data_IF_132895031413
#
_entry.id   IF_132895031413
#
_cell.length_a   1.000
_cell.length_b   1.000
_cell.length_c   1.000
_cell.angle_alpha   90.00
_cell.angle_beta   90.00
_cell.angle_gamma   90.00
#
_symmetry.space_group_name_H-M   'P 1'
#
loop_
_entity.id
_entity.type
_entity.pdbx_description
1 polymer ?
#
# COMPACT_ATOMS: atom_id res chain seq x y z
N UNK A 1 23.57 23.93 4.58
CA UNK A 1 22.35 23.34 4.32
C UNK A 1 22.62 21.79 4.35
N UNK A 2 21.83 20.85 5.48
CA UNK A 2 21.62 19.86 5.34
C UNK A 2 21.41 18.86 4.25
N UNK A 3 22.01 18.10 3.56
CA UNK A 3 21.31 18.05 2.37
C UNK A 3 20.70 16.71 2.80
N UNK A 4 19.44 16.45 1.59
CA UNK A 4 18.47 15.77 1.68
C UNK A 4 18.67 14.21 2.21
N UNK A 5 19.56 13.76 2.01
CA UNK A 5 20.35 12.25 2.69
C UNK A 5 20.39 12.58 4.06
N UNK A 6 20.82 13.80 4.35
CA UNK A 6 21.36 13.72 6.08
C UNK A 6 19.88 14.28 6.54
N UNK A 7 18.64 14.76 6.22
CA UNK A 7 17.26 14.94 7.03
C UNK A 7 17.21 13.68 6.92
N UNK A 8 17.05 12.54 5.97
CA UNK A 8 16.72 11.59 5.85
C UNK A 8 16.57 10.26 7.01
N UNK A 9 18.42 10.42 6.89
CA UNK A 9 19.63 9.58 7.88
C UNK A 9 18.86 9.47 9.34
N UNK A 10 18.31 10.60 10.05
CA UNK A 10 18.78 11.29 11.07
C UNK A 10 16.58 10.64 11.21
N UNK A 11 16.00 10.78 10.50
CA UNK A 11 14.57 10.25 10.75
C UNK A 11 14.47 9.06 11.61
N UNK A 12 15.42 8.09 11.48
CA UNK A 12 15.52 6.85 12.14
C UNK A 12 15.70 6.81 13.44
N UNK A 13 17.03 7.67 13.84
CA UNK A 13 17.19 7.74 15.23
C UNK A 13 16.02 8.90 16.02
N UNK A 14 15.07 9.49 15.39
CA UNK A 14 14.17 10.27 15.76
C UNK A 14 13.09 9.54 15.99
N UNK A 15 12.79 8.37 15.23
CA UNK A 15 11.90 7.61 15.51
C UNK A 15 11.73 6.82 16.81
N UNK A 16 13.45 6.21 17.04
CA UNK A 16 13.55 5.45 17.81
C UNK A 16 13.17 6.31 19.11
N UNK A 17 13.59 7.99 19.45
CA UNK A 17 13.16 8.76 20.48
C UNK A 17 11.63 9.02 20.59
N UNK A 18 10.66 9.10 19.49
CA UNK A 18 9.13 9.33 19.66
C UNK A 18 8.86 7.79 20.62
N UNK A 19 8.86 6.62 19.62
CA UNK A 19 8.24 5.72 20.64
C UNK A 19 8.75 5.53 21.39
N UNK A 20 10.02 5.70 22.15
CA UNK A 20 10.85 5.40 23.53
C UNK A 20 10.10 6.68 24.48
N UNK A 21 9.55 7.77 24.15
CA UNK A 21 9.04 8.78 24.85
C UNK A 21 7.78 8.50 25.36
N UNK A 22 7.11 8.25 23.84
CA UNK A 22 5.32 7.11 23.57
C UNK A 22 5.12 6.27 25.08
N UNK A 23 5.85 5.53 24.98
CA UNK A 23 5.78 4.06 25.70
C UNK A 23 6.15 5.12 27.32
N UNK A 24 7.17 5.68 27.42
CA UNK A 24 7.27 6.43 28.94
C UNK A 24 5.95 7.87 29.42
N UNK A 25 5.28 8.22 27.92
CA UNK A 25 4.34 9.06 28.66
C UNK A 25 2.91 8.43 29.20
N UNK A 26 3.25 7.10 28.43
CA UNK A 26 1.53 6.45 28.32
C UNK A 26 1.92 5.76 29.84
N UNK A 27 3.36 5.18 29.65
CA UNK A 27 3.45 4.32 31.24
C UNK A 27 4.19 4.89 32.43
N UNK A 28 4.37 5.82 32.38
CA UNK A 28 4.91 6.50 33.75
C UNK A 28 4.34 7.87 34.46
N UNK A 29 3.58 8.49 32.96
CA UNK A 29 2.44 10.12 33.42
C UNK A 29 1.41 10.12 33.18
N UNK A 30 0.72 8.52 33.11
CA UNK A 30 -0.55 8.71 32.89
C UNK A 30 -1.53 9.60 31.98
N UNK A 31 -0.76 10.03 30.41
CA UNK A 31 -1.35 10.82 29.82
C UNK A 31 -2.18 10.07 29.54
N UNK A 32 -3.37 10.74 28.90
CA UNK A 32 -4.58 10.19 27.61
C UNK A 32 -4.24 9.44 26.32
N UNK A 33 -4.23 8.72 26.43
CA UNK A 33 -4.35 7.30 24.85
C UNK A 33 -4.70 9.43 23.49
N UNK A 34 -5.70 9.70 23.85
CA UNK A 34 -6.24 10.43 22.53
C UNK A 34 -4.84 11.27 22.13
N UNK A 35 -4.53 12.36 23.87
CA UNK A 35 -3.49 13.44 23.75
C UNK A 35 -2.09 12.44 22.29
N UNK A 36 -2.06 11.50 23.20
CA UNK A 36 -0.69 10.83 22.17
C UNK A 36 -1.12 10.74 20.22
N UNK A 37 -2.12 10.00 20.58
CA UNK A 37 -2.33 9.82 19.44
C UNK A 37 -2.60 11.29 18.62
N UNK A 38 -3.23 11.89 18.88
CA UNK A 38 -3.06 13.72 18.18
C UNK A 38 -1.82 13.97 18.21
N UNK A 39 -1.29 13.94 19.34
CA UNK A 39 0.29 14.28 18.64
C UNK A 39 0.98 13.18 17.73
N UNK A 40 1.10 12.24 17.54
CA UNK A 40 1.75 11.49 16.60
C UNK A 40 0.89 12.05 15.27
N UNK A 41 -0.21 11.85 14.47
CA UNK A 41 -0.67 11.83 13.78
C UNK A 41 -0.14 13.38 12.92
N UNK A 42 -0.11 14.22 14.07
CA UNK A 42 0.11 16.11 13.71
C UNK A 42 1.58 15.68 13.21
N UNK A 43 1.99 15.05 14.00
CA UNK A 43 3.51 15.02 13.54
C UNK A 43 4.07 14.47 12.51
N UNK A 44 3.20 12.87 12.38
CA UNK A 44 3.12 12.31 10.83
C UNK A 44 2.84 13.27 9.72
N UNK A 45 1.81 14.18 9.75
CA UNK A 45 1.29 14.68 8.75
C UNK A 45 2.19 15.86 8.27
N UNK A 46 2.25 16.89 9.77
CA UNK A 46 3.58 17.70 9.24
C UNK A 46 4.69 17.46 8.48
N UNK A 47 5.46 16.03 8.81
CA UNK A 47 6.59 15.61 8.50
C UNK A 47 6.17 15.13 6.86
N UNK A 48 4.92 14.63 6.51
CA UNK A 48 4.35 14.14 5.43
C UNK A 48 4.16 15.58 4.11
N UNK A 49 3.54 16.54 4.68
CA UNK A 49 3.42 17.94 4.16
C UNK A 49 5.05 18.15 3.44
N UNK A 50 6.11 18.33 4.83
CA UNK A 50 7.23 18.63 4.40
C UNK A 50 7.94 17.61 3.31
N UNK A 51 7.73 16.40 3.31
CA UNK A 51 8.34 15.53 1.98
C UNK A 51 7.62 15.87 0.58
N UNK A 52 6.34 16.31 0.82
CA UNK A 52 5.63 16.98 -0.65
C UNK A 52 6.21 17.62 -1.16
N UNK A 53 6.82 18.76 -0.37
CA UNK A 53 6.99 20.38 -0.67
C UNK A 53 8.67 20.52 -1.11
N UNK A 54 9.84 19.11 -0.37
CA UNK A 54 10.60 19.70 -0.40
C UNK A 54 11.80 18.23 -0.98
N UNK A 55 10.93 17.27 -0.85
CA UNK A 55 11.59 16.44 -1.86
C UNK A 55 11.77 16.88 -3.41
N UNK A 56 12.51 16.33 -3.87
CA UNK A 56 13.15 17.00 -5.33
C UNK A 56 11.79 16.00 -6.49
N UNK A 57 11.52 16.71 -7.51
CA UNK A 57 10.90 15.80 -8.72
C UNK A 57 11.09 14.76 -8.78
N UNK A 58 10.85 13.68 -8.84
CA UNK A 58 11.37 12.27 -9.48
C UNK A 58 11.94 11.61 -8.24
N UNK A 59 12.32 12.45 -7.43
CA UNK A 59 13.58 11.77 -6.72
C UNK A 59 13.29 10.19 -6.22
N UNK A 60 12.04 9.88 -5.91
CA UNK A 60 11.84 8.78 -5.57
C UNK A 60 11.88 7.78 -6.86
N UNK A 61 12.85 6.45 -6.26
CA UNK A 61 12.98 5.39 -7.63
C UNK A 61 12.90 5.24 -8.78
N UNK A 62 10.97 5.02 -8.46
CA UNK A 62 9.94 4.68 -9.80
C UNK A 62 8.95 5.80 -9.78
N UNK A 63 8.83 6.82 -9.35
CA UNK A 63 8.10 7.86 -9.10
C UNK A 63 7.47 8.63 -10.65
N UNK A 64 9.17 8.62 -11.51
CA UNK A 64 8.94 9.24 -12.67
C UNK A 64 7.84 8.11 -13.45
N UNK A 65 8.31 6.40 -12.90
CA UNK A 65 7.61 5.25 -13.97
C UNK A 65 5.85 5.27 -13.48
N UNK A 66 5.69 6.03 -12.35
CA UNK A 66 4.40 5.76 -11.92
C UNK A 66 3.40 6.57 -12.56
N UNK A 67 4.20 8.36 -13.18
CA UNK A 67 4.03 9.21 -13.56
C UNK A 67 3.58 8.93 -14.97
N UNK A 68 4.68 8.40 -15.74
CA UNK A 68 4.85 7.75 -17.15
C UNK A 68 3.40 7.12 -17.81
N UNK A 69 3.01 6.19 -16.36
CA UNK A 69 1.96 5.41 -16.58
C UNK A 69 0.14 6.49 -16.94
N UNK A 70 0.51 6.98 -15.24
CA UNK A 70 -0.42 8.14 -15.24
C UNK A 70 -1.57 8.72 -16.24
N UNK A 71 -0.02 9.16 -17.13
CA UNK A 71 0.17 10.40 -18.10
C UNK A 71 -0.43 9.68 -19.67
N UNK A 72 0.18 8.45 -19.97
CA UNK A 72 -0.34 7.33 -20.61
C UNK A 72 -1.94 7.52 -20.97
N UNK A 73 -2.19 6.96 -19.61
CA UNK A 73 -3.53 6.91 -19.57
C UNK A 73 -4.80 8.10 -19.54
N UNK A 74 -3.82 8.97 -19.69
CA UNK A 74 -4.70 10.31 -19.61
C UNK A 74 -4.95 10.68 -20.65
N UNK A 75 -3.90 10.56 -21.65
CA UNK A 75 -3.37 10.68 -22.85
C UNK A 75 -4.44 10.10 -23.77
N UNK A 76 -4.17 8.40 -23.64
CA UNK A 76 -4.55 7.60 -24.61
C UNK A 76 -5.84 7.21 -24.35
N UNK A 77 -6.44 7.18 -23.05
CA UNK A 77 -7.36 6.98 -22.74
C UNK A 77 -7.69 4.92 -23.00
N UNK A 78 -6.07 4.91 -23.01
CA UNK A 78 -5.87 3.29 -22.73
C UNK A 78 -4.91 2.74 -22.13
N UNK A 79 -4.70 1.07 -21.76
CA UNK A 79 -3.36 0.60 -20.94
C UNK A 79 -2.53 0.80 -21.92
N UNK A 80 -1.29 0.98 -21.29
CA UNK A 80 -0.07 0.65 -22.07
C UNK A 80 0.33 -0.62 -22.19
N UNK A 81 1.28 -0.78 -23.16
CA UNK A 81 2.01 -1.86 -23.21
C UNK A 81 3.08 -1.75 -22.82
N UNK A 82 4.03 -2.48 -21.87
CA UNK A 82 5.22 -2.54 -21.48
C UNK A 82 6.16 -3.08 -22.21
N UNK A 83 6.88 -2.60 -22.69
CA UNK A 83 7.99 -2.69 -23.81
C UNK A 83 9.21 -2.54 -23.25
N UNK A 84 9.84 -1.80 -22.41
CA UNK A 84 10.84 -1.13 -21.21
C UNK A 84 10.92 -2.33 -20.01
N UNK A 85 12.50 -2.25 -20.03
CA UNK A 85 12.94 -3.43 -18.92
C UNK A 85 13.55 -2.28 -17.73
N UNK A 86 13.43 -2.02 -16.48
CA UNK A 86 13.73 -1.95 -15.42
C UNK A 86 15.35 -1.65 -15.89
N UNK A 87 16.01 0.22 -15.97
CA UNK A 87 17.00 0.34 -16.04
C UNK A 87 17.60 0.57 -17.32
N UNK A 88 16.44 0.11 -18.30
CA UNK A 88 16.89 0.70 -19.94
C UNK A 88 15.88 2.05 -20.13
N UNK A 89 16.43 3.10 -20.87
CA UNK A 89 15.93 4.44 -21.19
C UNK A 89 14.16 4.69 -21.33
N UNK A 90 13.98 5.76 -20.64
CA UNK A 90 12.70 6.28 -20.87
C UNK A 90 11.67 5.92 -19.35
N UNK A 91 12.28 5.47 -18.39
CA UNK A 91 11.89 4.76 -16.92
C UNK A 91 10.14 4.53 -16.92
N UNK A 92 9.66 3.77 -18.00
CA UNK A 92 8.38 2.98 -18.39
C UNK A 92 8.54 1.41 -17.97
N UNK A 93 8.90 1.04 -17.29
CA UNK A 93 9.14 0.29 -16.73
C UNK A 93 7.58 -0.43 -15.60
N UNK A 94 7.14 0.15 -15.26
CA UNK A 94 5.80 0.50 -14.43
C UNK A 94 4.73 -0.15 -15.56
N UNK A 95 4.50 -0.24 -16.79
CA UNK A 95 3.75 -0.09 -17.61
C UNK A 95 3.06 -1.49 -17.12
N UNK A 96 3.66 -2.88 -16.75
CA UNK A 96 2.70 -3.81 -16.77
C UNK A 96 2.22 -3.81 -15.51
N UNK A 97 2.15 -2.96 -14.37
CA UNK A 97 1.44 -3.27 -13.08
C UNK A 97 -0.10 -3.01 -13.38
N UNK A 98 -0.85 -3.40 -12.65
CA UNK A 98 -2.19 -3.41 -12.41
C UNK A 98 -3.03 -1.94 -12.56
N UNK A 99 -4.11 -1.89 -13.00
CA UNK A 99 -4.15 -0.37 -13.91
C UNK A 99 -5.37 0.51 -12.62
N UNK A 100 -5.68 0.01 -11.30
CA UNK A 100 -6.40 0.77 -11.00
C UNK A 100 -5.97 1.97 -9.81
N UNK A 101 -4.80 2.05 -9.54
CA UNK A 101 -3.90 2.84 -9.40
C UNK A 101 -3.61 4.52 -10.06
N UNK A 102 -3.82 4.34 -11.40
CA UNK A 102 -3.61 4.83 -12.43
C UNK A 102 -4.45 5.74 -13.17
N UNK A 103 -5.62 4.50 -13.12
CA UNK A 103 -6.95 5.56 -13.98
C UNK A 103 -7.60 5.98 -12.78
N UNK A 104 -7.05 6.37 -11.33
CA UNK A 104 -7.68 6.91 -10.54
C UNK A 104 -6.90 7.75 -10.57
N UNK A 105 -5.59 7.64 -10.34
CA UNK A 105 -5.02 9.05 -10.13
C UNK A 105 -4.83 9.77 -11.41
N UNK A 106 -4.98 9.05 -12.70
CA UNK A 106 -5.51 10.16 -14.20
C UNK A 106 -6.60 10.99 -13.96
N UNK A 107 -6.97 10.43 -13.24
CA UNK A 107 -8.26 11.68 -12.84
C UNK A 107 -8.20 12.96 -12.21
N UNK A 108 -6.98 12.66 -11.24
CA UNK A 108 -6.74 13.42 -10.18
C UNK A 108 -5.85 14.53 -11.17
N UNK A 109 -4.71 13.84 -11.89
CA UNK A 109 -4.09 14.66 -13.03
C UNK A 109 -4.75 15.67 -14.18
N UNK A 110 -5.84 14.82 -14.53
CA UNK A 110 -6.50 15.76 -15.32
C UNK A 110 -7.29 16.54 -14.48
N UNK A 111 -8.05 16.40 -13.23
CA UNK A 111 -8.13 17.17 -12.78
C UNK A 111 -7.42 18.79 -12.11
N UNK A 112 -6.45 18.46 -11.92
CA UNK A 112 -5.00 19.19 -11.85
C UNK A 112 -4.89 20.19 -12.75
N UNK A 113 -4.86 19.76 -14.37
CA UNK A 113 -4.76 20.66 -15.41
C UNK A 113 -5.48 21.07 -15.79
N UNK A 114 -7.09 20.66 -15.67
CA UNK A 114 -8.11 21.04 -16.24
C UNK A 114 -8.28 22.28 -15.19
N UNK A 115 -8.32 22.12 -13.93
CA UNK A 115 -8.97 23.34 -12.96
C UNK A 115 -8.21 24.07 -12.27
N UNK A 116 -6.90 23.76 -12.26
CA UNK A 116 -5.92 24.29 -11.68
C UNK A 116 -4.79 25.18 -12.53
N UNK A 117 -4.93 25.13 -13.89
CA UNK A 117 -3.64 24.91 -14.73
C UNK A 117 -2.23 24.75 -14.36
N UNK A 118 -2.14 23.51 -14.05
CA UNK A 118 -1.26 23.11 -13.39
C UNK A 118 -0.20 22.25 -14.45
N UNK A 119 1.35 22.92 -14.32
CA UNK A 119 2.40 22.74 -14.92
C UNK A 119 2.57 20.78 -14.73
N UNK A 120 3.50 20.36 -14.62
CA UNK A 120 4.12 18.97 -14.82
C UNK A 120 4.44 18.80 -13.03
N UNK A 121 5.08 20.22 -12.63
CA UNK A 121 5.84 20.25 -11.37
C UNK A 121 4.83 20.33 -9.96
N UNK A 122 3.43 21.25 -10.37
CA UNK A 122 2.39 21.49 -9.53
C UNK A 122 1.45 20.04 -9.93
N UNK A 123 1.14 19.54 -11.37
CA UNK A 123 0.70 18.47 -11.04
C UNK A 123 1.17 16.67 -10.09
N UNK A 124 2.52 17.04 -10.75
CA UNK A 124 3.36 16.09 -9.24
C UNK A 124 2.84 16.30 -7.69
N UNK A 125 2.65 17.51 -7.72
CA UNK A 125 2.53 17.81 -5.75
C UNK A 125 1.08 17.75 -5.93
N UNK A 126 0.43 17.89 -6.63
CA UNK A 126 -1.15 17.46 -6.72
C UNK A 126 -1.31 15.85 -6.42
N UNK A 127 -0.80 15.10 -7.32
CA UNK A 127 -0.52 13.44 -6.73
C UNK A 127 -0.16 12.84 -5.52
N UNK A 128 1.38 13.42 -4.94
CA UNK A 128 1.49 13.43 -4.06
C UNK A 128 0.87 13.49 -3.04
N UNK A 129 -0.05 15.17 -3.00
CA UNK A 129 -1.58 15.34 -2.03
C UNK A 129 -2.48 14.19 -2.07
N UNK A 130 -2.85 13.33 -3.17
CA UNK A 130 -3.54 12.75 -3.20
C UNK A 130 -3.12 11.53 -2.27
N UNK A 131 -1.72 10.62 -2.86
CA UNK A 131 -1.17 10.07 -1.41
C UNK A 131 -1.22 10.05 -0.43
N UNK A 132 -1.43 11.19 0.36
CA UNK A 132 -1.79 11.74 1.60
C UNK A 132 -2.93 12.05 2.27
N UNK A 133 -3.78 12.17 1.42
CA UNK A 133 -5.36 11.79 1.37
C UNK A 133 -5.81 10.28 1.48
N UNK A 134 -5.07 9.60 0.62
CA UNK A 134 -5.10 8.47 0.98
C UNK A 134 -5.05 7.97 2.05
N UNK A 135 -3.50 8.27 2.99
CA UNK A 135 -3.19 7.79 4.03
C UNK A 135 -3.93 8.17 5.65
N UNK A 136 -4.33 9.27 5.27
CA UNK A 136 -5.54 10.11 5.45
C UNK A 136 -6.78 9.03 5.98
N UNK A 137 -7.08 8.80 4.96
CA UNK A 137 -8.45 7.37 4.94
C UNK A 137 -7.74 6.62 5.85
N UNK A 138 -7.01 5.85 5.47
CA UNK A 138 -6.26 4.69 6.17
C UNK A 138 -6.17 4.77 7.56
N UNK A 139 -5.36 5.52 8.03
CA UNK A 139 -5.48 6.03 9.66
C UNK A 139 -6.87 5.58 10.12
N UNK A 140 -8.13 6.38 9.84
CA UNK A 140 -9.28 6.17 10.54
C UNK A 140 -9.91 4.34 10.20
N UNK A 141 -9.42 4.35 9.56
CA UNK A 141 -9.90 2.20 9.98
C UNK A 141 -9.11 1.76 10.46
N UNK A 142 -7.81 2.07 10.52
CA UNK A 142 -7.02 1.09 11.17
C UNK A 142 -7.42 1.87 12.85
N UNK A 143 -7.50 3.11 13.18
CA UNK A 143 -7.51 3.56 14.46
C UNK A 143 -9.51 2.63 14.91
N UNK A 144 -10.34 2.62 14.35
CA UNK A 144 -11.49 2.24 14.39
C UNK A 144 -11.57 0.36 14.63
N UNK A 145 -10.29 0.10 13.61
CA UNK A 145 -10.10 -1.41 13.76
C UNK A 145 -9.50 -1.57 15.19
N UNK A 146 -8.61 -1.31 15.52
CA UNK A 146 -8.01 -1.08 16.90
C UNK A 146 -9.32 -1.05 17.95
N UNK A 147 -10.03 0.41 17.90
CA UNK A 147 -11.06 0.09 18.59
C UNK A 147 -12.01 -1.11 18.83
N UNK A 148 -12.31 -1.94 17.70
CA UNK A 148 -13.45 -2.45 17.92
C UNK A 148 -12.48 -3.99 18.05
N UNK A 149 -10.99 -4.08 18.24
CA UNK A 149 -9.96 -5.20 18.77
C UNK A 149 -10.00 -4.80 20.31
N UNK A 150 -10.78 -4.00 20.74
CA UNK A 150 -10.36 -4.31 22.22
C UNK A 150 -8.78 -3.44 22.74
N UNK A 151 -8.14 -3.65 22.01
CA UNK A 151 -6.56 -3.47 21.83
C UNK A 151 -6.06 -2.10 23.29
N UNK A 152 -4.92 -2.98 23.67
CA UNK A 152 -4.78 -2.05 25.25
C UNK A 152 -4.25 -0.78 24.77
N UNK A 153 -4.65 0.46 25.72
CA UNK A 153 -4.13 1.55 25.43
C UNK A 153 -2.82 2.29 24.81
N UNK A 154 -1.89 1.04 25.67
CA UNK A 154 -0.33 1.45 25.07
C UNK A 154 -0.26 0.37 23.78
N UNK A 155 -0.92 -0.66 23.83
CA UNK A 155 -0.22 -1.16 22.03
C UNK A 155 -0.90 -0.09 21.07
N UNK A 156 -1.94 0.17 21.01
CA UNK A 156 -2.52 1.49 20.15
C UNK A 156 -1.96 2.18 20.34
N UNK A 157 -1.06 2.84 20.88
CA UNK A 157 -0.43 4.08 20.77
C UNK A 157 0.88 3.85 20.26
N UNK A 158 1.69 2.12 20.16
CA UNK A 158 2.75 1.80 19.86
C UNK A 158 2.38 1.66 18.46
N UNK A 159 1.59 1.00 17.71
CA UNK A 159 0.75 0.16 16.44
C UNK A 159 0.97 1.98 15.89
N UNK A 160 0.02 3.18 16.00
CA UNK A 160 -0.20 4.25 15.63
C UNK A 160 1.18 4.97 15.71
N UNK A 161 1.61 4.92 16.47
CA UNK A 161 3.38 5.29 16.08
C UNK A 161 4.23 4.71 15.29
N UNK A 162 4.30 3.59 15.02
CA UNK A 162 4.27 2.88 13.65
C UNK A 162 3.94 3.28 12.52
N UNK A 163 2.13 3.22 12.72
CA UNK A 163 1.45 3.79 11.57
C UNK A 163 2.10 5.23 11.07
N UNK A 164 2.24 6.16 11.83
CA UNK A 164 2.45 7.61 11.49
C UNK A 164 3.46 8.18 11.41
N UNK A 165 4.84 7.22 11.98
CA UNK A 165 5.80 8.00 12.68
C UNK A 165 7.15 7.24 11.82
N UNK A 166 6.82 5.72 11.30
CA UNK A 166 7.78 4.87 10.97
C UNK A 166 8.65 5.91 9.60
N UNK A 167 10.05 6.31 9.54
CA UNK A 167 10.63 7.12 8.58
C UNK A 167 10.50 6.65 7.04
N UNK A 168 10.41 5.69 6.77
CA UNK A 168 10.60 5.10 5.29
C UNK A 168 9.14 5.00 4.61
N UNK A 169 8.25 5.05 5.57
CA UNK A 169 6.76 5.10 5.84
C UNK A 169 5.84 6.14 5.15
N UNK A 170 6.62 7.36 6.27
CA UNK A 170 6.16 8.68 5.99
C UNK A 170 6.42 9.31 4.51
N UNK A 171 7.98 8.75 4.10
CA UNK A 171 8.43 9.15 2.59
C UNK A 171 7.93 8.63 1.37
N UNK A 172 7.75 7.38 1.65
CA UNK A 172 6.89 6.29 0.58
C UNK A 172 5.53 6.90 0.79
N UNK A 173 4.73 7.33 1.70
CA UNK A 173 3.50 6.80 1.57
C UNK A 173 2.64 8.41 0.86
N UNK A 174 3.93 9.23 0.69
CA UNK A 174 3.90 10.77 -0.08
C UNK A 174 4.03 10.55 -1.43
N UNK A 175 4.77 9.53 -2.01
CA UNK A 175 5.28 9.73 -3.31
C UNK A 175 4.08 8.71 -3.56
N UNK A 176 4.71 9.25 -5.12
CA UNK A 176 3.15 8.46 -6.29
C UNK A 176 3.70 7.59 -6.71
N UNK A 177 3.08 5.94 -6.01
CA UNK A 177 3.25 4.96 -6.37
C UNK A 177 2.21 4.27 -5.73
N UNK A 178 1.59 3.10 -6.54
CA UNK A 178 0.99 1.93 -6.40
C UNK A 178 0.57 1.55 -5.02
N UNK A 179 1.52 1.03 -4.02
CA UNK A 179 1.77 0.79 -2.47
C UNK A 179 0.71 2.10 -2.07
N UNK A 180 0.69 3.32 -2.04
CA UNK A 180 -0.10 3.80 -0.91
C UNK A 180 -2.07 3.80 -1.20
N UNK A 181 -2.41 3.33 -2.69
CA UNK A 181 -4.11 2.34 -2.46
C UNK A 181 -3.95 1.45 -1.99
N UNK A 182 -3.02 0.50 -2.33
CA UNK A 182 -2.84 -1.10 -1.88
C UNK A 182 -2.90 -1.08 0.04
N UNK A 183 -2.33 -0.52 0.44
CA UNK A 183 -2.62 0.19 1.98
C UNK A 183 -3.65 0.56 2.28
N UNK A 184 -4.23 1.18 1.24
CA UNK A 184 -5.42 2.21 2.10
C UNK A 184 -6.82 0.71 1.70
N UNK A 185 -6.40 -0.09 0.71
CA UNK A 185 -7.44 -1.02 0.69
C UNK A 185 -6.95 -2.20 1.55
N UNK A 186 -5.79 -2.62 2.53
CA UNK A 186 -5.07 -3.64 2.83
C UNK A 186 -6.35 -2.91 4.71
N UNK A 187 -6.20 -1.60 4.77
CA UNK A 187 -6.71 -1.02 5.95
C UNK A 187 -7.66 -1.37 6.57
N UNK A 188 -8.76 -0.98 4.93
CA UNK A 188 -10.68 -1.14 5.23
C UNK A 188 -10.55 -2.64 5.00
N UNK A 189 -9.79 -3.17 4.42
CA UNK A 189 -10.01 -5.20 4.61
C UNK A 189 -10.15 -5.62 6.08
N UNK A 190 -9.11 -4.65 7.09
CA UNK A 190 -8.71 -4.97 8.51
C UNK A 190 -9.95 -4.81 9.29
N UNK A 191 -10.07 -3.20 8.99
CA UNK A 191 -11.35 -3.17 9.87
C UNK A 191 -12.47 -4.31 9.71
N UNK A 192 -12.86 -4.28 8.43
CA UNK A 192 -13.85 -5.21 8.15
C UNK A 192 -13.84 -6.47 8.87
N UNK A 193 -12.20 -7.16 8.53
CA UNK A 193 -12.38 -8.46 9.50
C UNK A 193 -12.84 -8.25 11.19
N UNK A 194 -12.30 -6.58 11.59
CA UNK A 194 -12.49 -6.44 13.21
C UNK A 194 -13.98 -6.43 13.55
N UNK A 195 -14.63 -6.08 12.66
CA UNK A 195 -16.30 -6.21 12.82
C UNK A 195 -16.74 -7.90 12.22
N UNK A 196 -16.13 -8.73 11.99
CA UNK A 196 -16.16 -10.39 11.75
C UNK A 196 -16.24 -9.88 9.59
N UNK A 197 -15.74 -10.80 9.48
CA UNK A 197 -15.60 -11.07 8.07
C UNK A 197 -17.14 -11.00 6.97
N UNK A 198 -18.23 -11.72 7.77
CA UNK A 198 -19.44 -12.50 7.52
C UNK A 198 -20.35 -10.90 7.67
N UNK A 199 -20.32 -10.01 8.44
CA UNK A 199 -20.73 -8.81 8.80
C UNK A 199 -20.99 -7.68 7.66
N UNK A 200 -19.81 -7.99 6.32
CA UNK A 200 -20.01 -7.17 5.15
C UNK A 200 -20.25 -8.53 4.09
N UNK A 201 -20.89 -7.91 2.99
CA UNK A 201 -21.64 -8.79 1.87
C UNK A 201 -20.54 -9.25 1.07
N UNK A 202 -20.76 -10.33 0.48
CA UNK A 202 -19.08 -11.11 -0.15
C UNK A 202 -18.81 -10.52 -1.00
N UNK A 203 -19.92 -9.84 -1.73
CA UNK A 203 -19.95 -8.96 -2.95
C UNK A 203 -18.96 -8.16 -2.75
N UNK A 204 -18.71 -6.99 -2.09
CA UNK A 204 -18.32 -6.14 -1.40
C UNK A 204 -16.48 -6.67 -1.39
N UNK A 205 -16.57 -7.71 -0.29
CA UNK A 205 -14.99 -8.20 0.21
C UNK A 205 -14.74 -9.08 -1.50
N UNK A 206 -15.30 -9.17 -2.04
CA UNK A 206 -14.89 -10.26 -3.96
C UNK A 206 -14.16 -8.87 -4.18
N UNK A 207 -15.50 -7.61 -4.48
CA UNK A 207 -14.85 -6.36 -5.13
C UNK A 207 -13.63 -5.80 -4.68
N UNK A 208 -13.29 -5.82 -3.36
CA UNK A 208 -12.28 -4.79 -2.88
C UNK A 208 -11.25 -5.78 -2.86
N UNK A 209 -10.92 -6.86 -2.83
CA UNK A 209 -9.86 -8.06 -3.26
C UNK A 209 -9.62 -7.79 -4.82
N UNK A 210 -10.30 -7.74 -5.54
CA UNK A 210 -10.17 -7.36 -7.15
C UNK A 210 -9.31 -6.32 -7.33
N UNK A 211 -10.24 -5.12 -6.88
CA UNK A 211 -9.57 -3.73 -6.84
C UNK A 211 -7.84 -3.80 -5.97
N UNK A 212 -8.36 -4.06 -4.96
CA UNK A 212 -6.49 -4.29 -4.66
C UNK A 212 -5.42 -4.58 -5.61
N UNK A 213 -6.32 -6.02 -5.94
CA UNK A 213 -5.46 -6.97 -6.78
C UNK A 213 -5.18 -6.45 -8.31
N UNK A 214 -5.89 -5.10 -8.38
CA UNK A 214 -6.05 -4.50 -9.69
C UNK A 214 -4.94 -2.88 -9.62
N UNK A 215 -4.59 -3.06 -8.44
CA UNK A 215 -3.77 -1.92 -7.28
C UNK A 215 -2.64 -2.02 -7.59
N UNK A 216 -1.62 -3.67 -7.22
CA UNK A 216 -0.89 -3.71 -6.75
C UNK A 216 -1.03 -5.85 -7.24
N UNK A 217 0.02 -6.39 -7.73
CA UNK A 217 -0.44 -7.59 -7.84
C UNK A 217 -0.19 -8.59 -6.50
N UNK A 218 0.50 -8.10 -5.77
CA UNK A 218 0.83 -8.35 -4.41
C UNK A 218 -0.19 -7.91 -3.12
N UNK A 219 -0.90 -7.68 -3.50
CA UNK A 219 -2.30 -7.76 -2.89
C UNK A 219 -3.39 -9.01 -2.50
N UNK A 220 -2.26 -9.69 -3.51
CA UNK A 220 -2.80 -11.15 -3.69
C UNK A 220 -2.99 -11.90 -2.10
N UNK A 221 -2.07 -11.38 -1.22
CA UNK A 221 -2.20 -11.80 0.12
C UNK A 221 -2.65 -11.34 0.87
N UNK A 222 -4.09 -10.53 0.45
CA UNK A 222 -5.53 -10.11 1.25
C UNK A 222 -6.36 -11.53 0.69
N UNK A 223 -6.32 -11.70 0.05
CA UNK A 223 -7.19 -13.18 -0.54
C UNK A 223 -6.92 -14.17 0.16
N UNK A 224 -5.36 -14.29 0.55
CA UNK A 224 -5.09 -15.80 1.29
C UNK A 224 -5.64 -15.30 2.89
N UNK A 225 -5.54 -14.00 3.50
CA UNK A 225 -6.09 -13.60 4.57
C UNK A 225 -7.37 -14.02 4.84
N UNK A 226 -8.52 -13.68 3.98
CA UNK A 226 -10.09 -13.86 3.50
C UNK A 226 -10.40 -15.52 3.51
N UNK A 227 -9.60 -15.92 3.07
CA UNK A 227 -9.83 -17.37 2.99
C UNK A 227 -8.96 -17.85 3.89
N UNK A 228 -8.04 -18.17 4.35
CA UNK A 228 -7.54 -18.39 5.62
C UNK A 228 -8.46 -18.70 7.03
N UNK A 229 -9.21 -16.88 6.90
CA UNK A 229 -10.08 -16.69 8.10
C UNK A 229 -11.67 -17.76 7.75
N UNK A 230 -12.37 -17.88 6.82
CA UNK A 230 -12.55 -18.71 6.57
C UNK A 230 -12.52 -20.12 6.78
N UNK A 231 -11.46 -20.76 6.31
CA UNK A 231 -11.21 -21.73 6.23
C UNK A 231 -10.98 -21.87 8.37
N UNK A 232 -10.66 -21.45 8.76
CA UNK A 232 -10.86 -21.33 10.68
C UNK A 232 -12.00 -21.26 10.72
N UNK A 233 -13.22 -20.39 11.10
CA UNK A 233 -14.12 -20.77 10.91
C UNK A 233 -15.26 -21.73 10.59
N UNK A 234 -15.17 -22.85 9.45
CA UNK A 234 -15.75 -23.72 9.17
C UNK A 234 -14.70 -24.75 10.01
N UNK A 235 -13.65 -24.81 10.08
CA UNK A 235 -12.90 -25.65 11.31
C UNK A 235 -13.20 -25.58 12.59
N UNK A 236 -14.06 -24.22 12.77
CA UNK A 236 -14.29 -24.16 14.28
C UNK A 236 -15.74 -24.86 14.47
N UNK A 237 -16.87 -24.16 13.40
CA UNK A 237 -18.08 -24.54 13.33
C UNK A 237 -18.89 -25.97 12.24
N UNK A 238 -17.47 -26.85 12.55
CA UNK A 238 -17.74 -27.88 11.47
C UNK A 238 -18.92 -29.34 11.95
N UNK A 239 -19.38 -28.52 13.20
CA UNK A 239 -20.79 -29.89 13.13
C UNK A 239 -21.76 -29.20 12.73
N UNK A 240 -22.00 -27.83 12.44
CA UNK A 240 -22.86 -27.05 12.32
C UNK A 240 -23.09 -26.95 10.74
N UNK A 241 -24.19 -27.65 10.03
CA UNK A 241 -24.04 -27.93 8.66
C UNK A 241 -24.19 -26.63 7.86
N UNK A 242 -24.96 -25.37 8.63
CA UNK A 242 -25.75 -24.63 7.88
C UNK A 242 -24.94 -23.41 7.88
N UNK A 243 -24.04 -23.01 9.37
CA UNK A 243 -22.73 -22.21 9.19
C UNK A 243 -21.80 -22.40 8.62
N UNK A 244 -21.02 -23.88 8.04
CA UNK A 244 -20.54 -24.31 7.32
C UNK A 244 -20.79 -23.47 6.10
N UNK A 245 -22.22 -24.12 5.36
CA UNK A 245 -22.39 -24.15 4.27
C UNK A 245 -23.08 -22.60 3.60
N UNK A 246 -22.90 -21.72 4.76
CA UNK A 246 -22.98 -20.33 4.64
C UNK A 246 -21.41 -18.98 4.15
N UNK A 247 -20.55 -20.40 5.56
CA UNK A 247 -19.01 -19.80 4.82
C UNK A 247 -18.94 -20.23 3.60
N UNK A 248 -19.05 -21.04 3.29
CA UNK A 248 -18.54 -21.83 1.56
C UNK A 248 -19.15 -20.65 0.63
N UNK A 249 -20.96 -20.75 0.63
CA UNK A 249 -21.27 -19.47 0.15
C UNK A 249 -20.50 -18.13 -0.33
N UNK A 250 -20.49 -17.83 1.00
CA UNK A 250 -19.91 -16.59 1.17
C UNK A 250 -18.32 -16.30 0.43
N UNK A 251 -17.97 -17.85 0.82
CA UNK A 251 -16.08 -17.60 -0.18
C UNK A 251 -16.15 -17.86 -1.23
N UNK A 252 -17.20 -18.72 -2.28
CA UNK A 252 -17.39 -18.82 -3.18
C UNK A 252 -17.76 -16.86 -4.05
N UNK A 253 -19.08 -17.27 -3.17
CA UNK A 253 -19.35 -15.26 -4.30
C UNK A 253 -18.10 -14.40 -3.84
N UNK A 254 -17.35 -14.23 -3.05
CA UNK A 254 -16.47 -13.71 -2.74
C UNK A 254 -15.21 -13.65 -3.91
N UNK A 255 -14.81 -15.06 -3.84
CA UNK A 255 -13.98 -15.72 -5.03
C UNK A 255 -14.52 -15.49 -6.25
N UNK A 256 -15.48 -15.55 -6.51
CA UNK A 256 -16.23 -15.75 -7.99
C UNK A 256 -16.18 -14.14 -8.32
N UNK A 257 -16.93 -13.02 -7.66
CA UNK A 257 -16.69 -11.38 -7.80
C UNK A 257 -14.93 -11.10 -7.82
N UNK A 258 -14.20 -11.76 -7.15
CA UNK A 258 -12.56 -11.19 -7.07
C UNK A 258 -12.04 -11.57 -8.72
N UNK A 259 -12.58 -13.25 -9.13
CA UNK A 259 -12.06 -13.67 -10.29
C UNK A 259 -12.56 -12.79 -11.43
N UNK A 260 -14.15 -12.70 -11.61
CA UNK A 260 -14.66 -11.81 -12.35
C UNK A 260 -14.04 -10.34 -12.76
N UNK A 261 -13.69 -9.72 -11.35
CA UNK A 261 -13.26 -8.10 -12.02
C UNK A 261 -11.50 -8.16 -12.22
N UNK A 262 -10.91 -8.87 -11.97
CA UNK A 262 -9.52 -9.23 -12.28
C UNK A 262 -9.52 -9.79 -13.41
N UNK A 263 -10.16 -11.04 -13.89
CA UNK A 263 -10.22 -11.37 -15.27
C UNK A 263 -9.65 -10.80 -16.66
N UNK A 264 -10.16 -9.98 -16.76
CA UNK A 264 -10.13 -8.99 -18.08
C UNK A 264 -8.72 -8.11 -18.27
N UNK A 265 -7.88 -7.99 -16.90
CA UNK A 265 -6.51 -7.66 -16.94
C UNK A 265 -5.94 -9.09 -17.40
N UNK A 266 -6.42 -10.02 -16.25
CA UNK A 266 -5.07 -11.34 -16.82
C UNK A 266 -5.32 -11.65 -17.86
N UNK A 267 -6.47 -11.88 -18.72
CA UNK A 267 -6.50 -12.03 -20.15
C UNK A 267 -6.17 -11.17 -21.00
N UNK A 268 -6.02 -9.88 -21.13
CA UNK A 268 -5.05 -8.94 -21.64
C UNK A 268 -3.54 -9.29 -21.75
N UNK A 269 -3.00 -9.25 -20.28
CA UNK A 269 -1.92 -9.77 -20.21
C UNK A 269 -1.39 -11.21 -20.36
N UNK A 270 -2.12 -12.20 -20.64
CA UNK A 270 -1.91 -13.36 -21.17
C UNK A 270 -1.61 -13.37 -22.98
N UNK A 271 -2.71 -12.34 -23.34
CA UNK A 271 -3.04 -12.14 -24.87
C UNK A 271 -1.85 -11.09 -25.21
N UNK A 272 -0.95 -10.21 -24.58
CA UNK A 272 -0.16 -9.35 -25.17
C UNK A 272 1.46 -10.11 -24.59
N UNK A 273 1.56 -10.94 -23.45
CA UNK A 273 2.71 -11.27 -22.91
C UNK A 273 2.79 -13.17 -22.81
N UNK A 274 1.58 -13.58 -23.19
CA UNK A 274 2.07 -15.01 -22.99
C UNK A 274 2.10 -15.36 -21.34
N UNK A 275 1.52 -14.31 -20.24
CA UNK A 275 1.67 -14.47 -18.87
C UNK A 275 0.69 -13.65 -18.60
N UNK A 276 -0.07 -14.33 -17.67
CA UNK A 276 -1.04 -13.84 -16.86
C UNK A 276 -0.67 -12.52 -16.11
N UNK A 277 0.58 -12.30 -15.07
CA UNK A 277 1.27 -11.84 -14.49
C UNK A 277 2.18 -10.57 -15.12
N UNK A 278 2.43 -10.77 -16.10
CA UNK A 278 3.05 -9.86 -16.60
C UNK A 278 4.59 -9.42 -16.44
N UNK A 279 5.01 -10.01 -14.81
CA UNK A 279 6.13 -9.48 -14.34
C UNK A 279 7.40 -9.80 -14.98
N UNK A 280 7.86 -10.98 -15.82
CA UNK A 280 8.68 -11.32 -16.22
C UNK A 280 9.04 -10.33 -17.58
N UNK A 281 8.37 -9.72 -18.49
CA UNK A 281 8.28 -7.99 -19.77
C UNK A 281 9.19 -6.97 -18.67
N UNK A 282 8.76 -6.75 -17.32
CA UNK A 282 9.58 -5.66 -16.58
C UNK A 282 10.72 -5.72 -15.96
N UNK A 283 10.96 -6.82 -15.20
CA UNK A 283 11.82 -7.25 -14.40
C UNK A 283 13.28 -7.92 -14.99
N UNK A 284 14.27 -7.92 -14.60
CA UNK A 284 15.71 -8.40 -15.11
C UNK A 284 15.58 -9.90 -14.11
N UNK A 285 15.81 -10.79 -14.70
CA UNK A 285 15.57 -12.19 -13.97
C UNK A 285 17.16 -12.59 -13.41
N UNK A 286 17.09 -12.33 -12.11
CA UNK A 286 18.42 -12.72 -11.58
C UNK A 286 18.69 -13.98 -11.59
N UNK A 287 19.58 -14.98 -12.33
CA UNK A 287 19.63 -16.49 -11.57
C UNK A 287 20.92 -16.17 -10.89
N UNK A 288 20.58 -17.22 -9.59
CA UNK A 288 21.24 -17.41 -8.77
C UNK A 288 22.26 -18.44 -9.03
N UNK A 289 23.28 -17.98 -9.26
CA UNK A 289 24.77 -19.84 -9.43
C UNK A 289 24.17 -20.97 -8.81
N UNK A 290 23.72 -20.94 -7.17
CA UNK A 290 23.20 -21.79 -6.41
C UNK A 290 22.03 -21.74 -5.07
N UNK A 291 21.13 -22.64 -5.03
CA UNK A 291 20.35 -22.00 -4.16
C UNK A 291 21.15 -21.69 -2.35
N UNK A 292 21.80 -21.81 -2.57
CA UNK A 292 22.66 -21.37 -0.99
C UNK A 292 23.17 -20.36 -1.09
N UNK A 293 23.78 -19.57 -2.18
CA UNK A 293 23.84 -17.87 -2.84
C UNK A 293 22.37 -17.49 -2.58
N UNK A 294 21.25 -18.12 -2.95
CA UNK A 294 20.01 -17.43 -3.02
C UNK A 294 19.53 -17.13 -1.67
N UNK A 295 19.37 -18.58 -0.96
CA UNK A 295 19.24 -18.43 0.45
C UNK A 295 20.11 -17.54 1.45
N UNK A 296 21.56 -16.92 1.11
CA UNK A 296 22.11 -15.93 2.04
C UNK A 296 22.21 -14.57 1.10
N UNK A 297 21.86 -14.75 -0.05
CA UNK A 297 21.67 -13.18 -0.56
C UNK A 297 20.56 -12.38 0.26
N UNK A 298 18.97 -13.58 -0.13
CA UNK A 298 18.37 -13.20 0.03
C UNK A 298 17.66 -13.18 1.81
N UNK A 299 18.43 -13.64 2.73
CA UNK A 299 18.92 -13.86 4.63
C UNK A 299 19.14 -12.33 4.39
N UNK A 300 20.37 -12.10 3.80
CA UNK A 300 21.00 -10.85 3.76
C UNK A 300 20.37 -9.53 3.30
N UNK A 301 19.60 -9.58 2.28
CA UNK A 301 18.64 -8.66 2.03
C UNK A 301 17.75 -8.33 2.08
N UNK A 302 17.10 -9.54 3.32
CA UNK A 302 16.08 -9.29 4.52
C UNK A 302 16.50 -8.54 5.45
N UNK A 303 17.92 -8.44 6.13
CA UNK A 303 17.70 -7.71 6.97
C UNK A 303 18.52 -6.16 6.61
N UNK A 304 18.99 -6.17 5.26
CA UNK A 304 19.64 -4.95 5.24
C UNK A 304 18.37 -4.07 3.84
N UNK A 305 16.93 -4.74 4.10
CA UNK A 305 16.06 -3.52 3.54
C UNK A 305 15.59 -2.73 3.88
N UNK A 306 15.43 -1.73 2.73
CA UNK A 306 14.84 -0.57 2.81
C UNK A 306 13.47 -0.73 4.30
N UNK A 307 12.85 -0.91 4.77
CA UNK A 307 12.41 -1.19 5.71
C UNK A 307 13.01 -1.66 7.08
N UNK A 308 13.70 -2.72 7.21
CA UNK A 308 14.90 -2.86 7.65
C UNK A 308 15.91 -2.18 8.81
N UNK A 309 16.71 -1.40 7.12
CA UNK A 309 17.22 -0.29 7.56
C UNK A 309 17.19 1.01 6.99
N UNK A 310 15.97 1.69 7.34
CA UNK A 310 15.63 2.75 7.59
C UNK A 310 15.88 4.09 6.17
N UNK A 311 15.92 3.15 4.81
CA UNK A 311 16.57 3.75 3.35
C UNK A 311 17.68 4.09 3.40
N UNK A 312 19.17 2.41 3.29
CA UNK A 312 19.98 3.19 2.32
C UNK A 312 19.43 2.97 1.10
#
# INVERSE_FOLDING_TARGET
MLSFESIFLNLGLYFGIVISGVIALISFQNIELRRVLNVCIFLGLVLRIFFIWYTPLYYSPDEEAHVAYIDYVQENRSLPIQQNIMGLDNNTYEFYQPPMYYVLSSSISFVGEKVFDADDSLRLIILRHFSLVMWLIGILFVLRALENLGVSKLSSGIVMCFYTLLPTYIFSSVMVNNDNLSILWGSILFYMFTKGIMSYKSLLVGLILGLSFLTKINTVVFVFAVVSNILLLIIRDRREKSKVLSYLSYLCVTLFVFCVVISPFLWRNYVLYGSILAQHVANVRFVWVDMLEGLIRSTRNMVTTFWATSGR
#
